data_IF_230887351935
#
_entry.id   IF_230887351935
#
_cell.length_a   1.000
_cell.length_b   1.000
_cell.length_c   1.000
_cell.angle_alpha   90.00
_cell.angle_beta   90.00
_cell.angle_gamma   90.00
#
_symmetry.space_group_name_H-M   'P 1'
#
loop_
_entity.id
_entity.type
_entity.pdbx_description
1 polymer ?
#
# COMPACT_ATOMS: atom_id res chain seq x y z
N UNK A 1 -5.89 11.23 -21.08
CA UNK A 1 -6.50 10.52 -20.62
C UNK A 1 -6.25 9.97 -19.70
N UNK A 2 -6.61 9.32 -18.98
CA UNK A 2 -6.22 8.56 -17.59
C UNK A 2 -6.71 6.94 -17.35
N UNK A 3 -5.24 6.32 -17.61
CA UNK A 3 -5.14 5.03 -17.53
C UNK A 3 -6.27 4.24 -16.42
N UNK A 4 -5.94 5.39 -15.51
CA UNK A 4 -6.57 5.06 -14.11
C UNK A 4 -8.50 4.40 -14.31
N UNK A 5 -8.79 5.12 -15.16
CA UNK A 5 -10.48 5.44 -15.65
C UNK A 5 -10.40 4.31 -16.45
N UNK A 6 -9.64 3.45 -17.11
CA UNK A 6 -9.55 2.54 -18.42
C UNK A 6 -9.00 1.21 -17.85
N UNK A 7 -8.75 0.94 -16.14
CA UNK A 7 -8.22 -0.01 -16.06
C UNK A 7 -8.44 -1.28 -15.66
N UNK A 8 -10.15 -1.79 -16.11
CA UNK A 8 -10.84 -2.60 -16.48
C UNK A 8 -10.84 -3.01 -17.54
N UNK A 9 -10.71 -2.08 -18.63
CA UNK A 9 -10.85 -2.29 -20.14
C UNK A 9 -9.39 -2.60 -20.41
N UNK A 10 -8.47 -2.01 -19.86
CA UNK A 10 -6.82 -2.32 -20.20
C UNK A 10 -6.74 -3.83 -19.67
N UNK A 11 -7.69 -4.47 -19.03
CA UNK A 11 -7.39 -5.86 -18.31
C UNK A 11 -6.24 -5.93 -17.89
N UNK A 12 -6.51 -4.87 -15.97
CA UNK A 12 -5.37 -4.28 -15.15
C UNK A 12 -5.39 -5.13 -13.80
N UNK A 13 -6.35 -5.95 -14.22
CA UNK A 13 -6.96 -7.35 -13.24
C UNK A 13 -7.39 -6.75 -11.60
N UNK A 14 -6.77 -6.71 -11.11
CA UNK A 14 -7.68 -7.33 -9.37
C UNK A 14 -6.85 -6.46 -8.59
N UNK A 15 -7.35 -5.13 -8.29
CA UNK A 15 -7.06 -4.60 -7.38
C UNK A 15 -7.18 -5.17 -5.30
N UNK A 16 -6.08 -4.79 -4.66
CA UNK A 16 -6.31 -5.35 -3.53
C UNK A 16 -5.21 -4.51 -2.51
N UNK A 17 -6.03 -4.47 -1.16
CA UNK A 17 -5.25 -3.78 -0.12
C UNK A 17 -4.56 -4.80 0.86
N UNK A 18 -3.44 -4.38 1.59
CA UNK A 18 -2.79 -5.32 2.34
C UNK A 18 -2.56 -4.53 3.17
N UNK A 19 -3.18 -4.50 4.57
CA UNK A 19 -2.37 -4.21 6.22
C UNK A 19 -1.66 -5.03 6.14
N UNK A 20 -0.38 -4.29 6.85
CA UNK A 20 0.73 -5.00 7.27
C UNK A 20 1.52 -4.56 8.52
N UNK A 21 1.86 -5.29 9.81
CA UNK A 21 2.28 -4.88 10.62
C UNK A 21 3.78 -4.92 10.85
N UNK A 22 4.54 -4.11 11.21
CA UNK A 22 5.71 -4.04 11.49
C UNK A 22 6.60 -4.85 12.43
N UNK A 23 7.44 -5.52 12.84
CA UNK A 23 8.14 -6.07 13.69
C UNK A 23 9.37 -5.07 14.14
N UNK A 24 8.68 -4.57 15.48
CA UNK A 24 10.20 -3.65 15.72
C UNK A 24 11.32 -4.36 16.46
N UNK A 25 10.70 -5.69 17.13
CA UNK A 25 12.18 -6.23 17.58
C UNK A 25 13.47 -6.87 17.09
N UNK A 26 14.62 -7.11 17.17
CA UNK A 26 15.28 -7.77 16.51
C UNK A 26 15.56 -8.74 17.18
N UNK A 27 15.98 -9.72 16.61
CA UNK A 27 16.00 -11.25 17.06
C UNK A 27 17.30 -10.98 17.83
N UNK A 28 18.69 -10.10 17.78
CA UNK A 28 19.40 -10.28 18.06
C UNK A 28 19.73 -8.58 18.62
N UNK A 29 20.13 -8.32 20.08
CA UNK A 29 20.42 -7.43 20.11
C UNK A 29 21.77 -6.37 19.30
N UNK A 30 22.34 -6.78 18.60
CA UNK A 30 23.43 -5.80 18.20
C UNK A 30 22.61 -5.17 16.63
N UNK A 31 21.50 -5.85 16.06
CA UNK A 31 21.00 -5.50 15.04
C UNK A 31 19.96 -4.15 14.86
N UNK A 32 19.91 -3.25 14.10
CA UNK A 32 19.71 -2.27 14.30
C UNK A 32 17.61 -1.98 14.41
N UNK A 33 17.09 -1.58 15.04
CA UNK A 33 15.60 -1.80 14.73
C UNK A 33 15.09 -1.40 13.28
N UNK A 34 14.46 -2.37 12.71
CA UNK A 34 13.60 -1.88 11.13
C UNK A 34 12.35 -0.93 11.91
N UNK A 35 12.68 -0.44 10.63
CA UNK A 35 11.43 1.06 11.22
C UNK A 35 10.42 0.71 9.65
N UNK A 36 9.14 1.74 10.40
CA UNK A 36 8.02 1.15 9.66
C UNK A 36 8.74 1.84 7.89
N UNK A 37 9.46 3.35 8.09
CA UNK A 37 9.21 3.80 6.77
C UNK A 37 10.57 2.77 5.66
N UNK A 38 11.47 1.58 6.55
CA UNK A 38 12.47 1.17 5.96
C UNK A 38 11.60 0.01 4.80
N UNK A 39 10.92 -0.39 5.96
CA UNK A 39 9.83 -1.74 5.46
C UNK A 39 9.16 -1.48 4.15
N UNK A 40 8.38 0.05 4.15
CA UNK A 40 7.80 1.05 3.21
C UNK A 40 8.30 1.02 2.13
N UNK A 41 9.64 1.27 2.21
CA UNK A 41 10.44 1.55 1.04
C UNK A 41 11.11 0.37 -0.23
N UNK A 42 11.23 -1.14 0.81
CA UNK A 42 11.41 -2.20 0.11
C UNK A 42 10.07 -2.59 -0.64
N UNK A 43 8.70 -2.28 0.15
CA UNK A 43 7.37 -3.13 -0.34
C UNK A 43 7.57 -1.75 -1.78
N UNK A 44 7.56 -0.71 -1.63
CA UNK A 44 7.57 0.09 -2.70
C UNK A 44 8.13 0.07 -3.98
N UNK A 45 9.41 -1.17 -3.90
CA UNK A 45 10.18 -0.89 -5.20
C UNK A 45 9.54 -2.19 -6.28
N UNK A 46 8.03 -3.34 -5.84
CA UNK A 46 7.93 -3.94 -6.87
C UNK A 46 6.95 -3.49 -7.35
N UNK A 47 6.76 -3.72 -8.45
CA UNK A 47 6.28 -3.30 -9.38
C UNK A 47 4.66 -3.21 -9.83
N UNK A 48 3.74 -4.26 -8.90
CA UNK A 48 3.08 -4.47 -8.70
C UNK A 48 2.07 -3.57 -7.91
N UNK A 49 3.23 -2.86 -6.62
CA UNK A 49 2.34 -2.27 -5.92
C UNK A 49 2.23 -0.85 -6.31
N UNK A 50 1.07 -0.71 -5.77
CA UNK A 50 1.16 1.23 -6.59
C UNK A 50 0.65 2.39 -5.77
N UNK A 51 0.92 1.92 -4.48
CA UNK A 51 0.67 2.91 -3.38
C UNK A 51 1.25 2.18 -1.76
N UNK A 52 2.25 2.83 -1.01
CA UNK A 52 2.11 2.38 0.16
C UNK A 52 2.42 3.60 0.77
N UNK A 53 1.50 3.30 1.81
CA UNK A 53 1.32 4.41 3.42
C UNK A 53 1.22 4.27 4.67
N UNK A 54 2.08 4.88 5.30
CA UNK A 54 2.53 4.58 6.51
C UNK A 54 1.12 4.92 7.44
N UNK A 55 0.62 4.44 8.09
CA UNK A 55 -0.74 4.38 9.11
C UNK A 55 -0.54 4.12 10.33
N UNK A 56 -2.02 5.26 10.99
CA UNK A 56 -2.06 4.64 12.51
C UNK A 56 -2.93 3.77 13.30
N UNK A 57 -2.62 2.88 14.03
CA UNK A 57 -3.59 2.18 14.37
C UNK A 57 -3.28 0.98 14.52
N UNK A 58 -4.15 -0.49 14.53
CA UNK A 58 -3.58 -1.69 14.61
C UNK A 58 -2.73 -2.16 13.42
N UNK A 59 -2.22 -1.77 12.54
CA UNK A 59 -1.44 -1.92 11.21
C UNK A 59 -0.75 -0.99 10.83
N UNK A 60 0.40 -0.75 10.68
CA UNK A 60 1.10 -0.27 10.46
C UNK A 60 1.61 0.65 8.96
N UNK A 61 1.23 -0.35 8.08
CA UNK A 61 1.10 0.25 6.58
C UNK A 61 -0.10 -0.33 6.27
N UNK A 62 -0.34 0.35 4.78
CA UNK A 62 -1.32 0.37 3.35
C UNK A 62 -0.39 0.36 2.66
N UNK A 63 -0.68 -0.87 1.76
CA UNK A 63 -0.58 -1.05 0.75
C UNK A 63 -1.38 -1.85 -0.18
N UNK A 64 -1.71 -0.60 -1.92
CA UNK A 64 -2.04 -0.94 -2.61
C UNK A 64 -1.52 -1.51 -3.58
N UNK A 65 -2.50 -2.34 -4.28
CA UNK A 65 -1.62 -3.20 -5.32
C UNK A 65 -2.26 -3.63 -5.96
N UNK A 66 -2.19 -4.01 -7.73
CA UNK A 66 -2.80 -4.58 -8.66
C UNK A 66 -1.96 -6.05 -9.27
N UNK A 67 -2.60 -6.80 -9.80
CA UNK A 67 -2.19 -8.14 -10.09
C UNK A 67 -2.86 -8.17 -11.16
N UNK A 68 -2.79 -9.40 -12.00
CA UNK A 68 -3.33 -10.13 -13.45
C UNK A 68 -4.45 -10.26 -12.56
N UNK A 69 -4.52 -11.51 -11.46
CA UNK A 69 -5.96 -11.37 -11.16
C UNK A 69 -5.90 -12.14 -9.39
N UNK A 70 -6.86 -12.81 -8.46
CA UNK A 70 -6.80 -13.00 -7.66
C UNK A 70 -5.78 -13.72 -6.85
N UNK A 71 -5.03 -14.83 -7.52
CA UNK A 71 -3.80 -15.73 -7.81
C UNK A 71 -2.71 -15.14 -7.69
N UNK A 72 -2.67 -14.16 -8.58
CA UNK A 72 -1.51 -13.61 -8.35
C UNK A 72 -1.00 -12.48 -7.36
N UNK A 73 -2.48 -12.16 -6.76
CA UNK A 73 -2.07 -11.28 -5.27
C UNK A 73 -1.83 -11.79 -4.30
N UNK A 74 -2.26 -13.42 -4.60
CA UNK A 74 -1.89 -14.29 -3.33
C UNK A 74 -0.33 -15.00 -4.10
N UNK A 75 -0.04 -14.75 -4.57
CA UNK A 75 1.36 -15.41 -5.06
C UNK A 75 2.62 -14.41 -4.77
N UNK A 76 1.84 -12.84 -4.62
CA UNK A 76 3.04 -11.91 -4.98
C UNK A 76 3.02 -11.51 -2.97
N UNK A 77 1.89 -11.82 -2.23
CA UNK A 77 2.11 -11.81 -0.91
C UNK A 77 3.12 -13.14 -0.63
N UNK A 78 3.15 -14.39 -0.97
CA UNK A 78 3.67 -15.60 -0.31
C UNK A 78 4.59 -15.69 -0.73
N UNK A 79 5.03 -14.83 -1.93
CA UNK A 79 6.63 -15.18 -2.60
C UNK A 79 7.62 -13.98 -2.66
N UNK A 80 6.54 -12.53 -3.06
CA UNK A 80 7.75 -11.30 -2.62
C UNK A 80 7.31 -10.70 -0.84
N UNK A 81 6.17 -10.72 -0.65
CA UNK A 81 5.87 -9.92 0.40
C UNK A 81 6.35 -10.23 1.54
N UNK A 82 6.10 -11.15 1.96
CA UNK A 82 6.11 -12.06 3.12
C UNK A 82 7.87 -12.15 3.57
N UNK A 83 8.61 -12.14 2.21
CA UNK A 83 10.36 -11.84 2.33
C UNK A 83 10.73 -11.07 2.79
N UNK A 84 10.34 -9.85 3.04
CA UNK A 84 10.51 -8.14 3.33
C UNK A 84 11.03 -8.59 5.19
N UNK A 85 12.31 -8.28 5.12
CA UNK A 85 12.32 -8.91 5.97
C UNK A 85 12.10 -7.68 7.41
N UNK A 86 11.49 -7.76 8.41
CA UNK A 86 10.35 -6.62 9.40
C UNK A 86 9.24 -6.79 9.43
N UNK A 87 7.96 -7.51 8.31
CA UNK A 87 7.33 -7.74 8.40
C UNK A 87 6.57 -8.56 9.14
N UNK A 88 6.19 -8.48 9.67
CA UNK A 88 5.63 -9.93 10.79
C UNK A 88 3.96 -10.16 10.24
N UNK A 89 3.26 -9.68 10.20
CA UNK A 89 2.04 -10.17 9.64
C UNK A 89 1.27 -9.10 8.84
N UNK A 90 0.80 -9.40 7.68
CA UNK A 90 -0.11 -9.30 6.59
C UNK A 90 -1.77 -9.54 6.82
N UNK A 91 -2.68 -8.67 6.47
CA UNK A 91 -3.98 -8.97 5.57
C UNK A 91 -4.36 -8.50 4.37
N UNK A 92 -4.84 -9.62 3.65
CA UNK A 92 -4.54 -9.51 2.00
C UNK A 92 -6.39 -9.29 1.92
N UNK A 93 -6.90 -7.97 1.65
CA UNK A 93 -7.86 -7.40 1.50
C UNK A 93 -8.31 -7.45 -0.43
N UNK A 94 -9.25 -8.18 -0.87
CA UNK A 94 -9.19 -8.19 -2.62
C UNK A 94 -10.31 -6.90 -2.91
N UNK A 95 -10.36 -6.40 -3.67
CA UNK A 95 -11.56 -5.32 -3.31
C UNK A 95 -12.31 -5.60 -4.47
N UNK A 96 -13.84 -6.06 -4.32
CA UNK A 96 -14.78 -7.04 -4.82
C UNK A 96 -15.30 -5.72 -5.72
N UNK A 97 -15.64 -4.71 -5.05
CA UNK A 97 -16.02 -3.80 -6.26
C UNK A 97 -15.68 -1.90 -5.60
N UNK A 98 -15.49 -1.34 -7.02
CA UNK A 98 -14.97 -0.09 -6.80
C UNK A 98 -16.26 0.50 -6.95
N UNK A 99 -16.68 1.76 -6.44
CA UNK A 99 -17.97 2.51 -5.83
C UNK A 99 -17.94 3.90 -6.43
N UNK A 100 -16.20 4.37 -6.03
CA UNK A 100 -15.96 5.80 -6.70
C UNK A 100 -14.25 5.81 -6.37
N UNK A 101 -13.89 6.24 -7.84
CA UNK A 101 -12.30 6.16 -7.53
C UNK A 101 -12.48 7.84 -8.29
N UNK A 102 -11.18 8.72 -7.50
CA UNK A 102 -11.24 10.21 -8.21
C UNK A 102 -10.12 10.37 -7.86
N UNK A 103 -9.56 11.21 -8.45
CA UNK A 103 -8.28 12.13 -8.48
C UNK A 103 -8.42 13.46 -7.85
N UNK A 104 -9.70 13.80 -8.12
CA UNK A 104 -9.99 15.25 -7.98
C UNK A 104 -9.74 15.71 -6.53
N UNK A 105 -9.56 16.87 -6.53
CA UNK A 105 -9.10 17.46 -5.05
C UNK A 105 -10.86 18.29 -4.59
N UNK A 106 -10.78 17.62 -3.84
CA UNK A 106 -12.07 18.35 -3.02
C UNK A 106 -11.98 20.06 -3.06
N UNK A 107 -13.25 20.57 -2.38
CA UNK A 107 -13.31 22.18 -2.41
C UNK A 107 -12.36 22.53 -1.50
N UNK A 108 -13.10 21.48 -0.32
CA UNK A 108 -12.67 22.17 1.23
C UNK A 108 -10.93 22.00 1.04
N UNK A 109 -10.17 21.05 0.60
CA UNK A 109 -8.85 20.98 0.00
C UNK A 109 -8.39 22.23 -0.62
N UNK A 110 -9.14 22.71 -1.54
CA UNK A 110 -8.23 23.69 -1.91
C UNK A 110 -8.15 24.80 -1.00
N UNK A 111 -9.43 24.91 0.01
CA UNK A 111 -9.27 25.96 0.81
C UNK A 111 -8.38 26.00 2.01
N UNK A 112 -8.03 24.78 2.29
CA UNK A 112 -7.20 24.29 3.33
C UNK A 112 -5.95 24.36 2.73
N UNK A 113 -5.29 24.16 1.74
CA UNK A 113 -4.06 24.16 0.95
C UNK A 113 -4.03 25.87 1.22
N UNK A 114 -4.55 27.05 0.76
CA UNK A 114 -3.96 28.98 1.08
C UNK A 114 -3.84 28.71 2.41
N UNK A 115 -5.00 28.11 3.54
CA UNK A 115 -4.77 28.50 4.82
C UNK A 115 -3.82 27.85 5.19
N UNK A 116 -2.94 27.14 4.74
CA UNK A 116 -1.87 26.19 5.18
C UNK A 116 -0.61 27.03 5.08
N UNK A 117 -0.86 27.25 3.47
CA UNK A 117 0.44 27.96 3.29
C UNK A 117 1.19 29.71 4.13
N UNK A 118 -0.21 29.79 5.13
CA UNK A 118 0.23 31.05 5.92
C UNK A 118 0.77 30.90 7.53
N UNK A 119 1.20 29.63 8.02
CA UNK A 119 1.67 28.75 8.89
C UNK A 119 3.22 28.31 8.93
#
# INVERSE_FOLDING_TARGET
YRAVLNAEKLNLGTAAFILAAVSYRTKNEEETPISQRVVAEEISKFPEVQEVHIITGDWDLLVKLRAENVEAVGKFVVDKLRHIKGLEKTLTCMVFETVKESTSIPNFMKKNEVSQQFK
#
